data_IF_874181567645
#
_entry.id   IF_874181567645
#
_cell.length_a   1.000
_cell.length_b   1.000
_cell.length_c   1.000
_cell.angle_alpha   90.00
_cell.angle_beta   90.00
_cell.angle_gamma   90.00
#
_symmetry.space_group_name_H-M   'P 1'
#
loop_
_entity.id
_entity.type
_entity.pdbx_description
1 polymer ?
#
# COMPACT_ATOMS: atom_id res chain seq x y z
N UNK A 1 32.19 18.12 9.97
CA UNK A 1 32.30 18.08 11.29
C UNK A 1 31.07 18.62 11.89
N UNK A 2 29.82 18.01 11.47
CA UNK A 2 29.27 17.31 12.60
C UNK A 2 29.32 17.63 14.05
N UNK A 3 27.63 18.67 14.48
CA UNK A 3 26.79 18.44 15.24
C UNK A 3 25.46 18.55 14.85
N UNK A 4 24.54 17.47 14.97
CA UNK A 4 23.21 17.28 15.65
C UNK A 4 22.56 16.16 16.63
N UNK A 5 23.02 16.44 17.46
CA UNK A 5 23.11 15.74 18.91
C UNK A 5 21.17 15.05 18.80
N UNK A 6 21.41 13.71 20.09
CA UNK A 6 20.40 13.02 20.07
C UNK A 6 20.65 12.89 21.50
N UNK A 7 20.07 12.67 22.67
CA UNK A 7 19.97 12.44 23.99
C UNK A 7 19.54 11.25 24.04
N UNK A 8 19.71 10.60 24.84
CA UNK A 8 18.91 8.87 25.24
C UNK A 8 18.79 9.16 27.14
N UNK A 9 18.04 8.80 27.08
CA UNK A 9 17.70 8.26 28.84
C UNK A 9 18.47 7.02 29.11
N UNK A 10 19.15 6.41 29.78
CA UNK A 10 19.67 5.11 30.12
C UNK A 10 18.94 4.75 30.86
N UNK A 11 18.55 3.39 30.35
CA UNK A 11 17.54 2.30 31.26
C UNK A 11 16.97 1.32 30.97
N UNK A 12 17.69 0.14 31.19
CA UNK A 12 17.27 -1.21 30.95
C UNK A 12 16.00 -1.98 31.41
N UNK A 13 15.16 -2.24 30.08
CA UNK A 13 15.08 -3.69 30.64
C UNK A 13 14.34 -4.28 29.07
N UNK A 14 14.55 -5.74 28.78
CA UNK A 14 14.14 -6.15 27.89
C UNK A 14 12.78 -6.01 27.15
N UNK A 15 12.63 -5.98 25.39
CA UNK A 15 12.28 -7.34 24.89
C UNK A 15 11.30 -6.44 23.23
N UNK A 16 11.57 -6.48 22.10
CA UNK A 16 11.15 -6.67 21.11
C UNK A 16 11.72 -5.78 20.11
N UNK A 17 12.49 -5.36 19.57
CA UNK A 17 12.87 -5.09 18.10
C UNK A 17 12.61 -5.73 17.02
N UNK A 18 11.44 -5.40 16.35
CA UNK A 18 11.30 -6.00 15.19
C UNK A 18 12.14 -4.74 14.07
N UNK A 19 13.70 -5.61 13.67
CA UNK A 19 13.84 -4.74 12.43
C UNK A 19 13.40 -5.50 11.14
N UNK A 20 12.69 -4.65 10.01
CA UNK A 20 11.95 -4.49 9.12
C UNK A 20 12.74 -5.55 7.92
N UNK A 21 12.54 -6.51 7.53
CA UNK A 21 13.29 -7.47 6.40
C UNK A 21 13.95 -6.39 5.10
N UNK A 22 15.58 -6.76 5.26
CA UNK A 22 16.04 -6.48 3.83
C UNK A 22 15.88 -5.71 2.93
N UNK A 23 13.80 -6.15 2.10
CA UNK A 23 13.83 -5.58 0.97
C UNK A 23 13.39 -3.85 1.55
N UNK A 24 13.14 -3.74 2.35
CA UNK A 24 13.00 -2.23 2.87
C UNK A 24 14.78 -1.73 2.96
N UNK A 25 15.62 -2.09 3.61
CA UNK A 25 16.96 -1.92 3.19
C UNK A 25 17.56 -1.67 1.65
N UNK A 26 17.28 -2.34 0.76
CA UNK A 26 17.38 -2.37 -0.07
C UNK A 26 16.83 -1.12 -1.30
N UNK A 27 15.16 -1.09 -1.04
CA UNK A 27 14.64 0.52 -1.41
C UNK A 27 15.21 1.33 -0.81
N UNK A 28 16.56 1.78 0.22
CA UNK A 28 17.07 2.62 0.64
C UNK A 28 15.68 3.51 1.35
N UNK A 29 14.32 2.95 2.12
CA UNK A 29 13.53 3.43 2.95
C UNK A 29 13.56 3.63 4.43
N UNK A 30 13.30 4.37 5.05
CA UNK A 30 13.32 3.73 6.88
C UNK A 30 11.92 3.62 6.86
N UNK A 31 12.15 2.43 7.79
CA UNK A 31 10.77 2.01 8.53
C UNK A 31 10.95 2.54 9.58
N UNK A 32 10.14 3.64 10.15
CA UNK A 32 10.37 4.62 11.41
C UNK A 32 9.55 3.36 12.56
N UNK A 33 10.48 2.84 13.32
CA UNK A 33 10.32 2.01 14.14
C UNK A 33 10.20 2.42 15.41
N UNK A 34 9.66 4.05 15.39
CA UNK A 34 10.26 4.50 17.04
C UNK A 34 9.49 6.08 16.81
N UNK A 35 8.05 5.70 16.76
CA UNK A 35 6.96 6.81 17.31
C UNK A 35 6.71 5.99 18.29
N UNK A 36 6.84 6.13 19.34
CA UNK A 36 6.12 5.62 21.19
C UNK A 36 5.12 6.52 20.75
N UNK A 37 4.28 5.76 21.09
CA UNK A 37 2.90 6.23 20.92
C UNK A 37 1.83 4.91 21.56
N UNK A 38 0.89 5.54 22.00
CA UNK A 38 0.15 4.51 22.63
C UNK A 38 -1.25 4.32 21.79
N UNK A 39 -0.75 2.48 20.79
CA UNK A 39 -1.55 2.70 20.15
C UNK A 39 -3.10 2.04 19.92
N UNK A 40 -3.44 2.74 21.69
CA UNK A 40 -4.73 2.13 22.10
C UNK A 40 -5.67 3.56 21.30
N UNK A 41 -6.66 3.44 21.16
CA UNK A 41 -8.17 4.01 20.65
C UNK A 41 -8.22 4.32 19.35
N UNK A 42 -7.21 4.58 18.37
CA UNK A 42 -8.29 5.00 17.15
C UNK A 42 -7.53 4.84 15.98
N UNK A 43 -7.49 2.93 15.35
CA UNK A 43 -6.36 2.25 14.36
C UNK A 43 -6.39 3.20 12.90
N UNK A 44 -7.11 3.81 12.73
CA UNK A 44 -7.71 4.67 11.31
C UNK A 44 -6.91 5.63 11.46
N UNK A 45 -6.61 6.34 12.21
CA UNK A 45 -5.78 7.94 12.38
C UNK A 45 -3.82 7.65 12.99
N UNK A 46 -3.70 6.54 12.98
CA UNK A 46 -2.05 6.13 13.40
C UNK A 46 -1.37 5.14 12.32
N UNK A 47 -2.42 4.36 11.41
CA UNK A 47 -2.23 3.28 10.81
C UNK A 47 -0.55 3.43 9.73
N UNK A 48 -0.88 4.74 9.41
CA UNK A 48 0.25 5.16 8.72
C UNK A 48 1.89 5.27 9.18
N UNK A 49 1.48 5.31 10.40
CA UNK A 49 2.79 5.65 10.88
C UNK A 49 3.13 3.58 11.33
N UNK A 50 3.08 3.18 11.07
CA UNK A 50 3.67 1.44 11.60
C UNK A 50 3.92 1.18 9.60
N UNK A 51 4.88 0.64 10.10
CA UNK A 51 4.90 -0.41 8.82
C UNK A 51 4.39 -1.63 9.00
N UNK A 52 3.24 -2.42 8.01
CA UNK A 52 2.68 -3.61 8.04
C UNK A 52 3.78 -4.75 7.15
N UNK A 53 3.46 -5.48 7.76
CA UNK A 53 4.47 -6.49 7.03
C UNK A 53 3.56 -6.82 5.91
N UNK A 54 2.26 -6.68 5.19
CA UNK A 54 1.57 -7.19 4.05
C UNK A 54 2.41 -5.96 3.28
N UNK A 55 2.83 -4.72 3.82
CA UNK A 55 3.38 -3.79 2.74
C UNK A 55 4.92 -4.26 2.15
N UNK A 56 5.46 -5.23 3.51
CA UNK A 56 6.56 -5.68 2.95
C UNK A 56 6.16 -6.79 1.82
N UNK A 57 5.66 -7.39 1.88
CA UNK A 57 5.62 -9.04 1.18
C UNK A 57 4.84 -8.31 -0.01
N UNK A 58 3.74 -7.46 -0.52
CA UNK A 58 3.61 -6.26 -1.28
C UNK A 58 5.07 -5.82 -2.50
N UNK A 59 5.68 -5.13 -1.61
CA UNK A 59 6.70 -4.53 -2.24
C UNK A 59 7.87 -5.61 -2.92
N UNK A 60 8.02 -6.46 -1.69
CA UNK A 60 8.94 -7.67 -2.19
C UNK A 60 8.20 -7.97 -3.87
N UNK A 61 7.10 -8.57 -3.93
CA UNK A 61 6.24 -9.23 -4.98
C UNK A 61 6.27 -8.71 -6.39
N UNK A 62 6.20 -6.73 -5.90
CA UNK A 62 6.50 -6.21 -7.11
C UNK A 62 7.62 -5.94 -7.48
N UNK A 63 8.83 -5.95 -6.76
CA UNK A 63 9.81 -6.03 -7.47
C UNK A 63 10.57 -7.50 -8.02
N UNK A 64 9.80 -8.11 -7.57
CA UNK A 64 9.81 -9.77 -8.41
C UNK A 64 9.47 -9.91 -9.46
N UNK A 65 8.14 -8.87 -9.82
CA UNK A 65 7.08 -8.93 -11.01
C UNK A 65 6.53 -7.90 -11.31
N UNK A 66 8.03 -7.43 -12.50
CA UNK A 66 7.94 -5.98 -12.17
C UNK A 66 7.32 -6.00 -13.90
N UNK A 67 6.11 -4.75 -13.69
CA UNK A 67 5.06 -4.89 -14.42
C UNK A 67 5.56 -3.35 -15.72
N UNK A 68 5.52 -3.41 -16.97
CA UNK A 68 5.62 -2.19 -17.51
C UNK A 68 4.90 -1.39 -17.80
N UNK A 69 4.73 -0.43 -16.55
CA UNK A 69 3.36 0.46 -16.45
C UNK A 69 3.97 2.69 -16.06
N UNK A 70 3.44 3.06 -17.01
CA UNK A 70 3.24 4.19 -17.18
C UNK A 70 2.74 5.21 -15.64
N UNK A 71 2.10 4.72 -15.06
CA UNK A 71 1.15 5.06 -14.00
C UNK A 71 1.10 4.13 -12.36
N UNK A 72 0.98 4.57 -11.41
CA UNK A 72 1.26 3.84 -10.24
C UNK A 72 0.73 4.54 -9.30
N UNK A 73 -0.69 3.80 -8.98
CA UNK A 73 -1.61 4.44 -7.59
C UNK A 73 -1.23 3.38 -6.14
N UNK A 74 -0.51 3.91 -5.43
CA UNK A 74 -0.78 3.31 -4.07
C UNK A 74 -1.76 3.78 -2.75
N UNK A 75 -2.99 3.26 -2.67
CA UNK A 75 -3.78 3.83 -1.44
C UNK A 75 -3.69 2.93 -0.37
N UNK A 76 -3.58 4.49 0.96
CA UNK A 76 -3.10 3.88 1.84
C UNK A 76 -1.80 3.78 2.65
N UNK A 77 -0.75 4.39 1.65
CA UNK A 77 0.44 3.86 1.50
C UNK A 77 1.56 4.15 2.74
N UNK A 78 1.25 5.05 3.78
CA UNK A 78 1.92 5.04 4.77
C UNK A 78 3.03 5.58 4.61
N UNK A 79 4.24 4.38 4.48
CA UNK A 79 5.47 4.61 4.28
C UNK A 79 5.75 4.40 2.66
N UNK A 80 4.65 3.91 1.97
CA UNK A 80 4.74 3.97 0.64
C UNK A 80 5.77 2.75 -0.08
N UNK A 81 6.28 1.50 0.79
CA UNK A 81 7.15 1.02 0.38
C UNK A 81 6.82 -0.11 -1.11
N UNK A 82 5.43 -0.38 -1.43
CA UNK A 82 4.99 -0.98 -2.41
C UNK A 82 5.46 0.38 -3.81
N UNK A 83 4.65 1.38 -3.69
CA UNK A 83 4.74 2.18 -4.59
C UNK A 83 6.07 2.93 -4.89
N UNK A 84 7.06 2.22 -3.97
CA UNK A 84 8.12 2.81 -4.22
C UNK A 84 9.43 1.96 -5.19
N UNK A 85 8.51 0.61 -4.71
CA UNK A 85 9.21 -0.14 -5.31
C UNK A 85 8.78 -0.49 -7.20
N UNK A 86 7.59 -0.55 -7.00
CA UNK A 86 6.70 -0.48 -8.64
C UNK A 86 7.83 1.29 -9.48
N UNK A 87 7.84 2.22 -8.93
CA UNK A 87 8.35 3.50 -9.38
C UNK A 87 9.72 2.97 -9.66
N UNK A 88 10.42 2.35 -9.15
CA UNK A 88 12.16 2.06 -9.14
C UNK A 88 12.60 1.09 -10.15
N UNK A 89 11.80 -0.05 -10.24
CA UNK A 89 11.64 -1.12 -11.30
C UNK A 89 11.46 -0.70 -12.72
N UNK A 90 10.21 0.86 -12.70
CA UNK A 90 9.46 1.20 -13.89
C UNK A 90 10.45 2.96 -14.25
N UNK A 91 11.43 2.73 -14.92
CA UNK A 91 12.20 4.07 -14.74
C UNK A 91 11.00 5.66 -15.81
N UNK A 92 10.19 4.71 -16.40
CA UNK A 92 9.16 5.92 -17.39
C UNK A 92 7.39 6.29 -16.24
N UNK A 93 7.89 5.54 -15.02
CA UNK A 93 6.38 5.68 -14.02
C UNK A 93 6.01 6.89 -13.18
N UNK A 94 5.09 7.06 -13.37
CA UNK A 94 4.48 8.62 -11.91
C UNK A 94 4.29 7.36 -11.02
N UNK A 95 4.07 7.87 -9.92
CA UNK A 95 3.88 6.73 -8.55
C UNK A 95 3.18 8.37 -7.89
N UNK A 96 1.87 7.72 -7.40
CA UNK A 96 0.69 8.22 -7.43
C UNK A 96 0.50 7.77 -5.71
N UNK A 97 1.07 8.55 -4.52
CA UNK A 97 0.94 8.22 -3.08
C UNK A 97 -0.02 8.40 -2.25
N UNK A 98 -1.26 7.89 -1.96
CA UNK A 98 -1.96 8.23 -1.85
C UNK A 98 -2.68 7.62 0.18
N UNK A 99 -2.62 8.85 1.31
CA UNK A 99 -2.79 8.28 2.22
C UNK A 99 -4.19 9.24 2.83
N UNK A 100 -4.89 8.55 3.78
CA UNK A 100 -6.07 9.29 4.47
C UNK A 100 -5.37 10.74 4.86
N UNK A 101 -4.78 10.41 6.03
CA UNK A 101 -4.15 11.86 6.93
C UNK A 101 -2.65 12.28 6.29
N UNK A 102 -2.92 13.71 5.82
CA UNK A 102 -1.67 15.11 5.19
C UNK A 102 -0.68 14.88 5.86
N UNK A 103 -0.85 14.11 7.35
CA UNK A 103 0.92 14.41 8.40
C UNK A 103 1.49 13.21 7.65
N UNK A 104 0.63 11.99 7.33
CA UNK A 104 1.43 10.62 7.03
C UNK A 104 2.33 11.13 5.89
N UNK A 105 1.72 11.79 4.72
CA UNK A 105 2.35 12.05 3.83
C UNK A 105 3.71 12.75 3.84
N UNK A 106 3.37 13.95 4.74
CA UNK A 106 4.41 14.87 4.91
C UNK A 106 5.73 14.27 6.01
N UNK A 107 4.98 14.01 7.05
CA UNK A 107 6.04 13.27 8.06
C UNK A 107 6.77 11.91 7.94
N UNK A 108 6.05 11.09 6.86
CA UNK A 108 6.60 9.31 6.76
C UNK A 108 7.32 9.17 5.37
N UNK A 109 6.17 9.61 4.85
CA UNK A 109 6.17 9.35 3.13
C UNK A 109 7.25 10.23 2.25
N UNK A 110 7.35 11.25 2.50
CA UNK A 110 7.88 12.32 1.55
C UNK A 110 9.76 11.98 2.33
N UNK A 111 9.78 11.71 3.62
CA UNK A 111 11.14 11.22 3.73
C UNK A 111 11.82 10.15 3.34
N UNK A 112 11.04 8.93 3.01
CA UNK A 112 11.30 7.91 2.24
C UNK A 112 11.27 8.16 0.73
N UNK A 113 10.72 9.38 -0.03
CA UNK A 113 10.75 9.82 -1.17
C UNK A 113 12.27 10.25 -1.30
N UNK A 114 12.67 11.34 -0.73
CA UNK A 114 13.55 12.27 -0.24
C UNK A 114 15.28 11.23 -0.67
N UNK A 115 15.17 10.01 -0.11
CA UNK A 115 15.94 9.04 -0.01
C UNK A 115 16.28 8.43 -1.43
N UNK A 116 15.21 8.09 -2.46
CA UNK A 116 15.57 8.28 -3.47
C UNK A 116 16.32 8.62 -4.58
N UNK A 117 16.78 8.06 -5.43
CA UNK A 117 17.71 9.03 -7.13
C UNK A 117 16.60 10.38 -7.10
N UNK A 118 16.56 11.62 -7.37
CA UNK A 118 16.50 12.57 -7.62
C UNK A 118 15.59 12.19 -8.74
N UNK A 119 15.69 11.91 -9.82
CA UNK A 119 14.79 11.31 -11.02
C UNK A 119 13.50 10.77 -10.39
N UNK A 120 13.64 9.86 -9.78
CA UNK A 120 12.62 8.67 -9.35
C UNK A 120 11.94 9.72 -8.45
N UNK A 121 12.17 10.67 -7.26
CA UNK A 121 11.85 11.27 -5.94
C UNK A 121 10.76 12.46 -7.52
N UNK A 122 11.32 12.90 -8.27
CA UNK A 122 10.16 13.72 -9.18
C UNK A 122 9.50 13.43 -9.54
N UNK A 123 9.23 11.91 -9.98
CA UNK A 123 8.03 11.05 -10.42
C UNK A 123 7.14 10.64 -9.52
N UNK A 124 7.10 11.07 -8.12
CA UNK A 124 5.97 10.98 -6.85
C UNK A 124 5.07 12.30 -6.97
N UNK A 125 3.59 12.19 -6.85
CA UNK A 125 2.89 12.51 -6.46
C UNK A 125 2.25 12.13 -5.13
N UNK A 126 2.17 13.51 -4.34
CA UNK A 126 1.27 13.62 -2.99
C UNK A 126 -0.45 13.42 -3.24
N UNK A 127 -1.05 12.12 -2.98
CA UNK A 127 -2.85 12.73 -2.89
C UNK A 127 -3.36 12.71 -1.41
N UNK A 128 -3.70 13.18 -1.01
CA UNK A 128 -4.69 13.09 0.17
C UNK A 128 -6.36 12.77 -0.13
N UNK A 129 -6.90 12.56 1.07
CA UNK A 129 -8.11 12.68 1.44
C UNK A 129 -9.07 11.26 1.67
N UNK A 130 -10.07 10.85 1.94
CA UNK A 130 -11.05 9.72 1.52
C UNK A 130 -11.09 8.75 0.23
N UNK A 131 -11.54 7.74 0.63
CA UNK A 131 -11.95 6.91 -0.92
C UNK A 131 -13.08 7.58 -0.80
N UNK A 132 -12.96 7.10 -2.15
CA UNK A 132 -14.66 7.53 -3.20
C UNK A 132 -15.09 8.43 -4.40
N UNK A 133 -15.88 9.03 -4.77
CA UNK A 133 -16.09 9.64 -5.81
C UNK A 133 -15.10 11.06 -5.90
N UNK A 134 -14.98 11.80 -4.42
CA UNK A 134 -13.86 13.08 -4.48
C UNK A 134 -12.49 12.69 -4.76
N UNK A 135 -12.10 11.61 -4.30
CA UNK A 135 -10.71 11.08 -4.52
C UNK A 135 -10.39 10.73 -6.04
N UNK A 136 -11.88 9.59 -6.52
CA UNK A 136 -11.74 9.24 -7.85
C UNK A 136 -11.64 10.17 -8.77
N UNK A 137 -12.51 11.22 -8.71
CA UNK A 137 -12.45 12.53 -9.55
C UNK A 137 -11.32 12.96 -9.66
N UNK A 138 -10.38 13.57 -8.47
CA UNK A 138 -9.21 14.48 -8.25
C UNK A 138 -8.44 13.40 -9.45
N UNK A 139 -7.87 12.19 -8.80
CA UNK A 139 -7.02 11.03 -9.74
C UNK A 139 -7.39 11.31 -11.16
N UNK A 140 -8.67 10.97 -11.49
CA UNK A 140 -9.12 11.13 -12.91
C UNK A 140 -8.33 12.34 -13.34
N UNK A 141 -9.09 13.43 -13.18
CA UNK A 141 -8.60 14.46 -13.73
C UNK A 141 -7.13 14.87 -13.82
N UNK A 142 -6.29 14.39 -12.61
CA UNK A 142 -4.99 14.86 -12.29
C UNK A 142 -3.65 13.89 -13.57
N UNK A 143 -3.82 12.30 -13.06
CA UNK A 143 -3.72 11.05 -14.02
C UNK A 143 -4.09 10.61 -14.71
N UNK A 144 -5.84 10.48 -15.05
CA UNK A 144 -6.35 9.48 -15.88
C UNK A 144 -6.26 8.25 -15.01
N UNK A 145 -5.98 7.20 -15.98
CA UNK A 145 -5.80 5.43 -15.79
C UNK A 145 -4.79 5.55 -15.31
N UNK A 146 -4.52 4.34 -14.35
CA UNK A 146 -3.37 3.99 -13.71
C UNK A 146 -3.54 1.82 -14.38
N UNK A 147 -2.27 1.75 -14.96
CA UNK A 147 -1.76 0.24 -14.86
C UNK A 147 -1.53 -0.38 -13.84
N UNK A 148 -1.33 0.05 -12.86
CA UNK A 148 -1.10 -0.39 -11.28
C UNK A 148 -1.26 0.07 -10.46
N UNK A 149 -2.46 -0.21 -9.41
CA UNK A 149 -3.25 0.02 -8.43
C UNK A 149 -2.62 -0.90 -7.14
N UNK A 150 -2.06 -0.36 -5.82
CA UNK A 150 -1.46 -1.02 -5.33
C UNK A 150 -2.06 -1.02 -3.65
N UNK A 151 -2.51 -1.81 -2.66
CA UNK A 151 -2.79 -1.33 -1.49
C UNK A 151 -2.42 -2.63 -0.52
N UNK A 152 -1.45 -2.05 0.94
CA UNK A 152 -1.12 -3.11 1.94
C UNK A 152 -2.28 -2.88 2.55
N UNK A 153 -3.15 -3.96 3.42
CA UNK A 153 -3.78 -3.67 4.05
C UNK A 153 -5.00 -2.96 4.59
N UNK A 154 -4.97 -2.32 2.96
CA UNK A 154 -6.33 -1.56 2.54
C UNK A 154 -8.05 -2.59 2.80
N UNK A 155 -7.88 -3.63 2.75
CA UNK A 155 -9.32 -4.03 2.51
C UNK A 155 -8.86 -5.18 4.32
N UNK A 156 -8.51 -4.15 5.15
CA UNK A 156 -8.92 -4.85 6.56
C UNK A 156 -10.20 -4.47 7.27
N UNK A 157 -10.94 -3.57 7.32
CA UNK A 157 -12.26 -3.16 6.91
C UNK A 157 -13.36 -3.84 6.55
N UNK A 158 -14.30 -4.37 5.61
CA UNK A 158 -15.54 -4.78 4.98
C UNK A 158 -16.31 -3.56 4.61
N UNK A 159 -16.39 -2.76 5.34
CA UNK A 159 -17.23 -1.38 4.67
C UNK A 159 -16.29 -0.74 4.15
N UNK A 160 -15.17 -0.64 3.85
CA UNK A 160 -14.06 -0.27 2.79
C UNK A 160 -14.47 -0.61 1.08
N UNK A 161 -14.94 -2.25 1.35
CA UNK A 161 -14.68 -2.70 0.08
C UNK A 161 -15.11 -1.65 -1.20
N UNK A 162 -16.74 -1.72 -1.04
CA UNK A 162 -17.68 -1.15 -1.70
C UNK A 162 -16.83 0.48 -2.49
N UNK A 163 -16.35 1.26 -1.83
CA UNK A 163 -15.70 2.18 -2.32
C UNK A 163 -14.05 2.32 -3.20
N UNK A 164 -13.36 1.24 -2.24
CA UNK A 164 -12.18 0.79 -2.95
C UNK A 164 -12.55 0.28 -4.31
N UNK A 165 -13.46 -0.18 -4.57
CA UNK A 165 -13.89 -1.39 -6.02
C UNK A 165 -14.75 -0.32 -7.01
N UNK A 166 -15.68 0.98 -6.51
CA UNK A 166 -15.94 1.61 -7.40
C UNK A 166 -14.71 2.57 -7.72
N UNK A 167 -14.02 2.93 -6.99
CA UNK A 167 -12.44 3.60 -7.32
C UNK A 167 -11.73 2.93 -8.53
N UNK A 168 -11.71 1.53 -8.32
CA UNK A 168 -10.56 0.66 -9.19
C UNK A 168 -11.82 0.77 -10.39
N UNK A 169 -12.85 0.70 -10.69
CA UNK A 169 -13.65 0.32 -11.91
C UNK A 169 -13.38 1.55 -12.52
N UNK A 170 -13.11 2.81 -11.82
CA UNK A 170 -13.26 4.12 -12.68
C UNK A 170 -11.42 4.63 -13.08
N UNK A 171 -10.89 3.93 -12.35
CA UNK A 171 -9.05 4.07 -12.34
C UNK A 171 -8.33 3.85 -12.57
N UNK A 172 -8.96 2.20 -12.67
CA UNK A 172 -7.70 1.25 -13.71
C UNK A 172 -7.74 1.10 -14.91
N UNK A 173 -6.96 1.08 -16.06
CA UNK A 173 -6.43 0.92 -17.70
C UNK A 173 -7.19 -0.48 -17.74
N UNK A 174 -8.43 -0.54 -18.38
CA UNK A 174 -9.17 -1.47 -18.62
C UNK A 174 -8.29 -2.44 -19.80
N UNK A 175 -7.29 -2.35 -20.80
CA UNK A 175 -7.05 -3.44 -21.43
C UNK A 175 -5.40 -4.42 -20.39
N UNK A 176 -4.93 -3.19 -19.53
CA UNK A 176 -3.84 -4.44 -19.24
C UNK A 176 -3.62 -3.82 -17.47
N UNK A 177 -4.35 -3.08 -16.85
CA UNK A 177 -4.63 -2.81 -15.34
C UNK A 177 -4.61 -3.92 -14.62
N UNK A 178 -3.73 -3.65 -13.51
CA UNK A 178 -3.52 -4.58 -12.27
C UNK A 178 -3.80 -3.96 -11.10
N UNK A 179 -4.79 -4.24 -10.01
CA UNK A 179 -4.41 -3.95 -8.76
C UNK A 179 -4.17 -4.96 -7.60
N UNK A 180 -3.22 -4.41 -7.16
CA UNK A 180 -2.61 -5.82 -5.92
C UNK A 180 -2.96 -5.37 -4.33
N UNK A 181 -3.69 -6.21 -3.69
CA UNK A 181 -4.23 -5.88 -2.49
C UNK A 181 -3.18 -7.32 -1.93
N UNK A 182 -2.58 -6.46 -0.63
CA UNK A 182 -2.09 -7.83 0.27
C UNK A 182 -2.26 -7.08 1.47
N UNK A 183 -2.84 -7.96 2.54
CA UNK A 183 -3.80 -7.90 3.28
C UNK A 183 -3.83 -9.45 4.04
N UNK A 184 -3.80 -9.85 5.58
CA UNK A 184 -4.05 -10.95 6.38
C UNK A 184 -5.54 -11.51 5.33
N UNK A 185 -5.55 -13.08 5.30
CA UNK A 185 -6.99 -14.17 5.04
C UNK A 185 -7.96 -13.11 5.66
N UNK A 186 -7.66 -13.20 7.10
CA UNK A 186 -8.52 -12.55 8.00
C UNK A 186 -8.83 -11.92 8.83
N UNK A 187 -9.27 -10.89 9.13
CA UNK A 187 -8.78 -10.06 10.35
C UNK A 187 -9.90 -10.23 11.02
N UNK A 188 -9.82 -10.86 12.58
CA UNK A 188 -11.00 -10.93 13.54
C UNK A 188 -11.77 -9.56 14.23
N UNK A 189 -12.66 -9.51 14.47
CA UNK A 189 -13.56 -7.76 15.01
C UNK A 189 -13.91 -7.53 13.75
N UNK A 190 -13.25 -7.04 12.62
CA UNK A 190 -13.34 -6.45 11.52
C UNK A 190 -14.18 -6.81 10.24
N UNK A 191 -14.16 -8.04 10.55
CA UNK A 191 -15.16 -8.55 8.72
C UNK A 191 -14.20 -8.74 7.68
N UNK A 192 -12.78 -8.26 7.53
CA UNK A 192 -12.24 -8.17 6.60
C UNK A 192 -11.38 -8.64 6.01
N UNK A 193 -10.39 -8.67 5.10
CA UNK A 193 -8.94 -9.23 4.89
C UNK A 193 -9.26 -10.24 3.46
N UNK A 194 -8.15 -10.65 2.89
CA UNK A 194 -8.29 -11.61 1.31
C UNK A 194 -9.45 -12.20 1.18
N UNK A 195 -10.18 -12.99 2.42
CA UNK A 195 -11.21 -13.95 1.95
C UNK A 195 -12.13 -13.49 1.85
N UNK A 196 -12.42 -12.66 2.47
CA UNK A 196 -13.83 -12.15 2.66
C UNK A 196 -14.24 -11.34 1.28
N UNK A 197 -12.91 -10.40 1.12
CA UNK A 197 -12.99 -9.35 -0.41
C UNK A 197 -13.18 -10.06 -1.74
N UNK A 198 -12.23 -11.16 -1.79
CA UNK A 198 -12.60 -12.43 -3.02
C UNK A 198 -13.89 -12.83 -2.93
N UNK A 199 -14.48 -12.90 -1.95
CA UNK A 199 -15.97 -13.15 -1.89
C UNK A 199 -17.07 -12.33 -2.24
N UNK A 200 -16.71 -10.86 -1.45
CA UNK A 200 -17.54 -9.87 -2.39
C UNK A 200 -17.02 -9.55 -3.66
N UNK A 201 -16.03 -9.34 -4.24
CA UNK A 201 -15.96 -8.78 -5.75
C UNK A 201 -16.72 -10.47 -6.74
N UNK A 202 -16.56 -11.54 -6.08
CA UNK A 202 -17.25 -12.57 -6.57
C UNK A 202 -18.89 -12.42 -6.51
N UNK A 203 -19.74 -12.21 -5.40
CA UNK A 203 -20.98 -12.48 -5.00
C UNK A 203 -21.30 -11.17 -5.84
N UNK A 204 -20.74 -9.66 -5.65
CA UNK A 204 -21.24 -8.66 -6.56
C UNK A 204 -20.84 -8.06 -7.68
N UNK A 205 -19.29 -8.06 -7.84
CA UNK A 205 -18.86 -7.65 -9.21
C UNK A 205 -18.07 -8.67 -9.84
N UNK A 206 -18.65 -10.21 -9.84
CA UNK A 206 -17.90 -11.36 -11.41
C UNK A 206 -18.13 -10.52 -12.45
N UNK A 207 -19.16 -10.09 -13.01
CA UNK A 207 -19.56 -9.60 -14.31
C UNK A 207 -18.41 -8.36 -15.13
N UNK A 208 -18.02 -7.75 -14.09
CA UNK A 208 -17.20 -6.32 -13.94
C UNK A 208 -15.27 -7.07 -13.77
N UNK A 209 -15.26 -7.13 -12.77
CA UNK A 209 -14.07 -8.04 -12.12
C UNK A 209 -13.92 -9.14 -12.08
N UNK A 210 -12.22 -9.34 -12.36
CA UNK A 210 -11.70 -11.12 -11.85
C UNK A 210 -10.95 -10.69 -10.58
N UNK A 211 -11.13 -11.69 -9.31
CA UNK A 211 -10.40 -11.62 -8.94
C UNK A 211 -9.90 -12.65 -8.16
N UNK A 212 -8.18 -12.72 -7.84
CA UNK A 212 -7.73 -14.34 -7.67
C UNK A 212 -6.09 -14.23 -6.89
N UNK A 213 -6.42 -15.12 -5.84
CA UNK A 213 -5.23 -14.90 -4.72
C UNK A 213 -3.82 -15.54 -5.74
N UNK A 214 -3.23 -14.14 -5.75
CA UNK A 214 -1.48 -14.77 -6.37
C UNK A 214 -0.17 -15.28 -5.68
N UNK A 215 -0.20 -14.54 -4.41
CA UNK A 215 1.10 -15.38 -3.50
C UNK A 215 0.27 -14.98 -2.06
N UNK A 216 1.16 -16.40 -1.56
CA UNK A 216 0.28 -16.90 -0.36
C UNK A 216 1.67 -16.84 0.94
N UNK A 217 2.04 -16.50 1.84
CA UNK A 217 3.19 -16.54 2.93
C UNK A 217 2.16 -17.26 4.57
N UNK A 218 2.95 -18.18 4.28
CA UNK A 218 2.37 -18.92 5.95
C UNK A 218 3.95 -19.27 6.44
N UNK A 219 4.26 -18.53 7.90
CA UNK A 219 5.39 -19.01 8.78
C UNK A 219 5.05 -19.35 9.46
N UNK A 220 3.36 -20.35 9.76
CA UNK A 220 3.18 -21.49 10.53
C UNK A 220 2.61 -20.47 12.33
N UNK A 221 3.04 -19.25 12.16
CA UNK A 221 3.50 -18.42 13.63
C UNK A 221 2.11 -17.28 13.41
N UNK A 222 2.20 -17.13 12.61
CA UNK A 222 1.25 -15.31 12.03
C UNK A 222 0.44 -15.52 11.34
N UNK A 223 -1.06 -14.93 11.47
CA UNK A 223 -1.99 -15.31 10.80
C UNK A 223 -1.49 -15.02 9.03
N UNK A 224 -2.10 -15.97 8.55
CA UNK A 224 -1.55 -16.51 6.84
C UNK A 224 -2.37 -14.83 5.82
N UNK A 225 -1.14 -14.33 5.62
CA UNK A 225 -1.27 -13.10 4.66
C UNK A 225 -1.17 -13.25 3.38
N UNK A 226 -2.03 -12.56 2.09
CA UNK A 226 -2.13 -13.07 1.04
C UNK A 226 -2.27 -12.10 0.12
N UNK A 227 -1.46 -11.79 -1.14
CA UNK A 227 -1.24 -11.28 -2.28
C UNK A 227 -2.86 -11.64 -3.07
N UNK A 228 -3.56 -10.30 -3.66
CA UNK A 228 -5.14 -10.89 -4.00
C UNK A 228 -4.57 -10.39 -5.64
N UNK A 229 -5.22 -10.20 -7.15
CA UNK A 229 -5.07 -9.28 -7.81
C UNK A 229 -6.31 -9.44 -8.37
N UNK A 230 -6.46 -8.05 -8.95
CA UNK A 230 -7.76 -7.59 -9.21
C UNK A 230 -7.50 -7.35 -10.78
N UNK A 231 -8.62 -7.60 -11.50
CA UNK A 231 -8.57 -6.69 -13.19
C UNK A 231 -9.73 -6.82 -13.43
N UNK A 232 -10.13 -5.94 -14.33
CA UNK A 232 -11.02 -5.45 -15.35
C UNK A 232 -11.59 -6.91 -16.40
N UNK A 233 -12.67 -7.50 -16.08
CA UNK A 233 -12.58 -8.33 -17.21
C UNK A 233 -13.03 -7.95 -18.91
N UNK A 234 -12.42 -8.42 -19.27
CA UNK A 234 -12.23 -8.27 -20.94
C UNK A 234 -13.69 -8.56 -21.22
N UNK A 235 -14.52 -7.31 -21.85
CA UNK A 235 -15.88 -7.65 -22.64
C UNK A 235 -15.21 -8.78 -23.93
N UNK A 236 -15.66 -10.51 -23.78
CA UNK A 236 -15.57 -10.80 -24.85
C UNK A 236 -15.15 -12.49 -24.43
N UNK A 237 -14.99 -12.72 -22.82
CA UNK A 237 -14.43 -13.64 -22.45
C UNK A 237 -16.19 -14.38 -21.73
#
# INVERSE_FOLDING_TARGET
MTVCGFVAPRGSSNSCSFRSVAVAEDLKVDVVSSITGDFDSNVDLKSGFRVWECSIDLARYVHEHPAPVTKVLELGCGHALPGIAALLDSPNATAYLHDLDPSVLQLITSQNVRRLPASAAKRTRYVTGAWGEGLTRLLKGDAGLFGLILSSEGIYKQTSFEPLLAMLIDLLDPENGVALFAGKKLYFGCGGGTAPFMSFVEDYYSDTLTCRSVALFEDTRSNIREIVEVRKKRQGQ
#
